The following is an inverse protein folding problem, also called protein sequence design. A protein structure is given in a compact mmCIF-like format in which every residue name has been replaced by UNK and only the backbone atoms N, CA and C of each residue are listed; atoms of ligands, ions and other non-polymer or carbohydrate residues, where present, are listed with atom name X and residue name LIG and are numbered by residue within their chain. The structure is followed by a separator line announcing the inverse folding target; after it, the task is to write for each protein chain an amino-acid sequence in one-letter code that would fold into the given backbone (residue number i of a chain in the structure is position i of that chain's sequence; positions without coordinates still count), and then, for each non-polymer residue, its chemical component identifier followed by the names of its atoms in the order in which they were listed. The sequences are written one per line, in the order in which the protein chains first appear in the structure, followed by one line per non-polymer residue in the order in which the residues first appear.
data_IF_010216236027
#
_entry.id   IF_010216236027
#
_cell.length_a   1.000
_cell.length_b   1.000
_cell.length_c   1.000
_cell.angle_alpha   90.00
_cell.angle_beta   90.00
_cell.angle_gamma   90.00
#
_symmetry.space_group_name_H-M   'P 1'
#
loop_
_entity.id
_entity.type
_entity.pdbx_description
1 polymer ?
#
# COMPACT_ATOMS: atom_id res chain seq x y z
N UNK A 1 6.28 19.94 -9.92
CA UNK A 1 5.60 18.41 -10.47
C UNK A 1 5.93 17.73 -9.56
N UNK A 2 5.05 16.33 -9.60
CA UNK A 2 5.28 15.75 -9.00
C UNK A 2 6.54 14.44 -8.91
N UNK A 3 7.24 14.22 -8.47
CA UNK A 3 8.86 13.55 -8.86
C UNK A 3 8.74 12.09 -8.86
N UNK A 4 7.63 11.94 -7.51
CA UNK A 4 7.78 9.84 -7.09
C UNK A 4 7.12 9.45 -7.04
N UNK A 5 5.78 10.00 -6.61
CA UNK A 5 4.22 9.19 -7.02
C UNK A 5 3.20 9.59 -5.58
N UNK A 6 2.71 8.94 -5.30
CA UNK A 6 1.27 9.23 -4.19
C UNK A 6 1.06 7.82 -3.74
N UNK A 7 0.83 7.54 -2.88
CA UNK A 7 -0.06 6.34 -1.79
C UNK A 7 -0.84 6.93 -0.77
N UNK A 8 -1.98 5.74 -1.08
CA UNK A 8 -3.55 6.10 -0.02
C UNK A 8 -3.23 4.79 0.86
N UNK A 9 -3.77 4.90 2.42
CA UNK A 9 -3.71 3.97 3.45
C UNK A 9 -5.31 3.69 3.56
N UNK A 10 -5.62 2.89 4.15
CA UNK A 10 -6.84 2.01 4.82
C UNK A 10 -6.67 1.17 5.60
N UNK A 11 -7.59 0.92 6.49
CA UNK A 11 -8.16 0.34 7.89
C UNK A 11 -8.02 0.72 9.14
N UNK A 12 -7.29 0.07 10.16
CA UNK A 12 -7.51 1.09 11.65
C UNK A 12 -6.91 2.38 11.72
N UNK A 13 -6.98 3.31 11.02
CA UNK A 13 -7.24 4.85 11.27
C UNK A 13 -6.16 5.14 12.32
N UNK A 14 -6.41 4.64 13.42
CA UNK A 14 -6.05 5.06 14.89
C UNK A 14 -4.53 4.69 15.09
N UNK A 15 -4.49 3.38 14.67
CA UNK A 15 -2.81 2.88 14.72
C UNK A 15 -2.47 3.31 13.46
N UNK A 16 -2.56 3.27 11.86
CA UNK A 16 -2.16 4.06 10.56
C UNK A 16 -1.28 4.93 10.86
N UNK A 17 -2.16 6.49 11.45
CA UNK A 17 -1.79 7.85 11.55
C UNK A 17 -0.40 8.05 12.64
N UNK A 18 0.14 6.66 13.03
CA UNK A 18 1.01 6.65 14.59
C UNK A 18 2.19 6.73 13.26
N UNK A 19 2.20 5.83 12.14
CA UNK A 19 3.41 5.68 11.13
C UNK A 19 3.14 6.25 9.74
N UNK A 20 2.31 7.58 9.57
CA UNK A 20 1.88 8.00 8.05
C UNK A 20 2.55 6.83 6.96
N UNK A 21 1.72 6.18 6.54
CA UNK A 21 1.99 4.94 5.68
C UNK A 21 2.04 5.57 3.97
N UNK A 22 1.25 6.27 3.89
CA UNK A 22 1.41 7.00 2.90
C UNK A 22 2.48 7.95 2.56
N UNK A 23 2.85 8.30 3.60
CA UNK A 23 4.17 9.48 3.76
C UNK A 23 5.05 8.48 3.32
N UNK A 24 5.59 7.25 4.39
CA UNK A 24 6.63 6.24 3.88
C UNK A 24 6.41 5.38 2.85
N UNK A 25 5.51 5.14 1.83
CA UNK A 25 5.62 4.83 0.99
C UNK A 25 6.07 5.40 -0.32
N UNK A 26 5.66 6.86 0.19
CA UNK A 26 6.61 8.01 -1.34
C UNK A 26 7.71 8.04 -0.85
N UNK A 27 7.92 8.40 0.11
CA UNK A 27 9.29 8.18 0.57
C UNK A 27 10.20 7.01 0.41
N UNK A 28 9.57 5.66 0.55
CA UNK A 28 10.44 4.68 -0.01
C UNK A 28 10.16 4.54 -1.64
N UNK A 29 9.54 4.81 -2.35
CA UNK A 29 9.57 5.25 -3.74
C UNK A 29 10.30 6.15 -4.51
N UNK A 30 10.60 7.40 -3.83
CA UNK A 30 11.81 7.96 -3.61
C UNK A 30 13.37 7.72 -3.71
N UNK A 31 13.27 7.05 -2.77
CA UNK A 31 14.65 5.46 -2.69
C UNK A 31 14.85 4.86 -3.35
N UNK A 32 13.71 4.67 -4.79
CA UNK A 32 14.26 3.55 -6.07
C UNK A 32 13.19 2.50 -5.57
N UNK A 33 12.77 2.19 -4.48
CA UNK A 33 11.28 0.82 -4.41
C UNK A 33 10.45 1.19 -5.43
N UNK A 34 10.17 -0.57 -5.84
CA UNK A 34 8.63 -0.46 -6.75
C UNK A 34 7.21 0.22 -5.87
N UNK A 35 6.31 0.44 -6.29
CA UNK A 35 5.32 0.64 -5.34
C UNK A 35 4.31 -0.48 -4.82
N UNK A 36 4.64 -1.34 -5.06
CA UNK A 36 4.10 -2.84 -4.36
C UNK A 36 5.17 -3.04 -2.88
N UNK A 37 6.33 -2.65 -3.20
CA UNK A 37 7.51 -3.05 -2.07
C UNK A 37 7.87 -2.11 -1.34
N UNK A 38 7.09 -0.40 -1.87
CA UNK A 38 7.05 0.46 -1.16
C UNK A 38 6.01 0.63 -0.22
N UNK A 39 4.78 -0.12 -0.55
CA UNK A 39 3.45 -0.93 0.23
C UNK A 39 3.71 -1.66 0.94
N UNK A 40 4.17 -2.41 0.96
CA UNK A 40 5.32 -3.73 1.81
C UNK A 40 5.73 -3.51 2.76
N UNK A 41 6.92 -2.06 2.70
CA UNK A 41 7.64 -1.83 3.82
C UNK A 41 7.02 -0.61 4.48
N UNK A 42 5.86 0.24 3.78
CA UNK A 42 4.92 0.50 5.02
C UNK A 42 4.03 -0.23 6.03
N UNK A 43 3.59 -1.09 5.50
CA UNK A 43 2.66 -2.42 6.52
C UNK A 43 3.48 -3.33 7.11
N UNK A 44 5.03 -3.78 6.62
CA UNK A 44 5.49 -4.49 7.66
C UNK A 44 6.18 -3.56 9.06
N UNK A 45 6.39 -1.83 8.65
CA UNK A 45 6.72 -1.18 9.98
C UNK A 45 5.54 -0.96 11.01
N UNK A 46 4.59 -1.35 10.57
CA UNK A 46 3.31 -1.13 11.43
C UNK A 46 3.13 -2.66 11.86
N UNK A 47 3.12 -3.79 11.17
CA UNK A 47 3.33 -4.81 11.84
C UNK A 47 3.97 -5.36 13.03
N UNK A 48 5.61 -4.96 12.72
CA UNK A 48 6.57 -4.57 13.63
C UNK A 48 6.21 -4.68 15.04
N UNK A 49 5.39 -3.50 15.07
CA UNK A 49 5.07 -3.11 16.70
C UNK A 49 3.36 -3.25 16.94
N UNK A 50 2.47 -3.24 15.67
CA UNK A 50 1.13 -3.72 16.26
C UNK A 50 0.64 -4.77 15.20
N UNK A 51 0.91 -6.41 15.74
CA UNK A 51 0.87 -7.43 15.17
C UNK A 51 -0.38 -7.78 14.85
N UNK A 52 -1.40 -7.01 15.62
CA UNK A 52 -2.36 -7.27 15.25
C UNK A 52 -3.54 -6.37 14.47
N UNK A 53 -3.13 -5.15 13.74
CA UNK A 53 -3.85 -4.34 12.85
C UNK A 53 -3.91 -4.69 11.50
N UNK A 54 -4.95 -4.55 11.26
CA UNK A 54 -5.57 -4.23 10.18
C UNK A 54 -5.34 -3.22 9.32
N UNK A 55 -4.69 -3.56 8.06
CA UNK A 55 -4.57 -2.35 6.97
C UNK A 55 -4.29 -2.42 5.66
N UNK A 56 -3.80 -1.56 5.14
CA UNK A 56 -3.83 -2.03 3.59
C UNK A 56 -3.19 -0.49 2.93
N UNK A 57 -2.34 -0.43 1.81
CA UNK A 57 -1.39 0.57 1.27
C UNK A 57 -1.59 0.33 -0.38
N UNK A 58 -2.06 1.11 -0.81
CA UNK A 58 -1.81 1.10 -2.47
C UNK A 58 -1.17 2.25 -2.84
N UNK A 59 -0.22 2.40 -3.79
CA UNK A 59 0.54 2.77 -4.53
C UNK A 59 0.53 3.11 -5.60
N UNK A 60 1.20 4.21 -6.33
CA UNK A 60 1.64 4.33 -7.53
C UNK A 60 2.76 5.06 -7.96
N UNK A 61 3.30 4.95 -8.45
CA UNK A 61 4.45 6.30 -9.23
C UNK A 61 4.58 6.82 -10.52
N UNK A 62 5.75 7.83 -10.65
CA UNK A 62 5.50 8.80 -11.83
C UNK A 62 5.45 7.70 -13.45
N UNK A 63 5.75 6.64 -13.15
CA UNK A 63 5.61 5.77 -14.20
C UNK A 63 4.72 5.11 -14.53
N UNK A 64 3.41 4.91 -13.92
CA UNK A 64 2.56 4.47 -14.05
C UNK A 64 2.27 2.87 -13.50
N UNK A 65 3.52 2.32 -12.86
CA UNK A 65 3.79 1.58 -12.14
C UNK A 65 2.80 1.30 -11.04
N UNK A 66 2.01 0.33 -10.16
CA UNK A 66 1.42 0.08 -9.51
C UNK A 66 1.26 -0.70 -8.10
N UNK A 67 0.67 -0.63 -7.17
CA UNK A 67 0.83 -1.90 -6.36
C UNK A 67 0.78 -1.99 -4.87
N UNK A 68 0.23 -2.38 -4.55
CA UNK A 68 -0.57 -2.94 -2.94
C UNK A 68 -0.19 -3.66 -2.43
N UNK A 69 0.21 -3.49 -0.69
CA UNK A 69 0.03 -4.11 0.38
C UNK A 69 -0.63 -4.16 1.71
N UNK A 70 -0.96 -5.35 2.06
CA UNK A 70 -2.09 -5.57 3.25
C UNK A 70 -1.52 -6.02 4.39
N UNK A 71 -2.35 -6.16 5.61
CA UNK A 71 -1.87 -6.91 6.61
C UNK A 71 -3.48 -6.85 7.54
N UNK A 72 -3.75 -8.35 8.37
CA UNK A 72 -4.65 -8.53 8.47
C UNK A 72 -6.05 -8.59 8.29
N UNK A 73 -6.29 -9.08 7.01
CA UNK A 73 -7.56 -9.68 6.15
C UNK A 73 -6.72 -10.77 5.21
N UNK A 74 -7.81 -12.04 4.76
CA UNK A 74 -7.49 -12.46 3.90
C UNK A 74 -6.74 -11.75 2.59
N UNK A 75 -7.74 -11.25 2.06
CA UNK A 75 -7.76 -10.74 1.22
C UNK A 75 -7.79 -8.93 0.79
N UNK A 76 -7.12 -8.45 0.31
CA UNK A 76 -7.50 -7.15 -0.24
C UNK A 76 -7.80 -6.61 -1.89
N UNK A 77 -8.96 -6.31 -1.85
CA UNK A 77 -9.28 -6.30 -3.38
C UNK A 77 -8.89 -4.49 -3.50
N UNK A 78 -8.24 -4.01 -4.46
CA UNK A 78 -8.52 -2.71 -5.00
C UNK A 78 -8.15 -2.62 -6.29
N UNK A 79 -9.13 -1.36 -7.29
CA UNK A 79 -9.42 -1.40 -8.20
C UNK A 79 -8.36 -0.36 -8.98
N UNK A 80 -7.90 -0.77 -10.84
CA UNK A 80 -6.93 0.14 -11.26
C UNK A 80 -8.11 0.47 -12.76
N UNK A 81 -7.81 1.75 -12.70
CA UNK A 81 -7.99 2.10 -14.42
C UNK A 81 -6.96 2.93 -15.16
N UNK A 82 -6.80 2.56 -16.66
CA UNK A 82 -5.43 2.70 -17.32
C UNK A 82 -5.95 2.94 -18.94
N UNK A 83 -5.26 3.88 -19.30
CA UNK A 83 -4.96 3.62 -21.22
C UNK A 83 -5.04 2.44 -21.62
N UNK A 84 -4.68 1.61 -21.03
CA UNK A 84 -4.47 0.07 -21.60
C UNK A 84 -5.56 -0.44 -21.49
N UNK A 85 -6.09 -0.35 -20.43
CA UNK A 85 -7.59 -1.10 -19.91
C UNK A 85 -8.58 -0.21 -20.27
N UNK A 86 -9.24 -0.30 -21.09
CA UNK A 86 -10.45 0.62 -21.42
C UNK A 86 -11.55 0.36 -20.19
N UNK A 87 -11.46 -0.23 -19.28
CA UNK A 87 -12.57 -0.44 -18.44
C UNK A 87 -11.74 -0.63 -16.61
N UNK A 88 -12.47 -0.94 -15.95
CA UNK A 88 -12.16 -0.64 -14.45
C UNK A 88 -11.75 -2.57 -14.16
N UNK A 89 -10.66 -2.50 -13.77
CA UNK A 89 -10.47 -4.13 -13.85
C UNK A 89 -10.01 -4.02 -11.82
N UNK A 90 -10.56 -5.15 -11.56
CA UNK A 90 -10.16 -5.26 -9.85
C UNK A 90 -9.27 -6.55 -9.36
N UNK A 91 -8.12 -6.07 -8.78
CA UNK A 91 -6.92 -6.56 -8.28
C UNK A 91 -7.23 -7.56 -6.71
N UNK A 92 -6.91 -8.58 -7.02
CA UNK A 92 -6.55 -9.17 -5.35
C UNK A 92 -5.27 -9.59 -4.99
N UNK A 93 -5.01 -8.88 -3.76
CA UNK A 93 -3.63 -9.51 -3.09
C UNK A 93 -3.63 -10.08 -1.78
N UNK A 94 -3.29 -11.28 -1.57
CA UNK A 94 -3.22 -12.01 -0.77
C UNK A 94 -2.39 -11.15 0.56
N UNK A 95 -3.05 -10.69 1.91
CA UNK A 95 -2.46 -10.12 2.83
C UNK A 95 -1.83 -10.88 3.86
N UNK A 96 -0.25 -10.36 4.56
CA UNK A 96 0.13 -10.96 6.08
C UNK A 96 -0.92 -11.05 6.77
N UNK A 97 -1.07 -12.67 7.68
CA UNK A 97 -1.71 -12.91 8.75
C UNK A 97 -1.13 -11.72 9.99
N UNK A 98 -2.43 -11.38 10.83
CA UNK A 98 -2.03 -11.22 12.26
C UNK A 98 -1.71 -12.31 13.18
N UNK A 99 -0.76 -12.13 14.03
CA UNK A 99 0.10 -12.79 14.75
C UNK A 99 -0.69 -12.51 16.22
N UNK A 100 -2.02 -13.43 15.90
CA UNK A 100 -3.13 -13.40 17.56
C UNK A 100 -2.48 -14.93 18.30
#
# INVERSE_FOLDING_TARGET
MNTFGAAVATGDGDILMRFLPSFHAVQAMKHGHLPKDAAQLAIDTIAKYYPDFSGAVIAVNIYGHYGAACHGFDKFPYSIANSEQNNVSILYITCTKSKS
#
